data_IF_465753782917
#
_entry.id   IF_465753782917
#
_cell.length_a   1.000
_cell.length_b   1.000
_cell.length_c   1.000
_cell.angle_alpha   90.00
_cell.angle_beta   90.00
_cell.angle_gamma   90.00
#
_symmetry.space_group_name_H-M   'P 1'
#
loop_
_entity.id
_entity.type
_entity.pdbx_description
1 polymer ?
#
# COMPACT_ATOMS: atom_id res chain seq x y z
N UNK A 1 -29.55 -12.27 -26.23
CA UNK A 1 -28.49 -11.31 -26.08
C UNK A 1 -27.26 -10.86 -24.88
N UNK A 2 -26.72 -10.65 -24.96
CA UNK A 2 -25.70 -10.55 -24.41
C UNK A 2 -25.62 -9.30 -23.41
N UNK A 3 -26.55 -9.76 -21.79
CA UNK A 3 -26.34 -8.84 -20.72
C UNK A 3 -25.03 -8.21 -20.64
N UNK A 4 -25.58 -6.74 -20.91
CA UNK A 4 -23.93 -5.83 -21.28
C UNK A 4 -23.75 -5.72 -19.36
N UNK A 5 -22.56 -6.54 -18.71
CA UNK A 5 -22.15 -5.95 -17.70
C UNK A 5 -22.02 -4.56 -16.88
N UNK A 6 -22.79 -4.41 -15.81
CA UNK A 6 -23.31 -3.20 -15.24
C UNK A 6 -22.22 -2.79 -14.33
N UNK A 7 -20.75 -2.05 -14.47
CA UNK A 7 -19.93 -2.23 -13.49
C UNK A 7 -19.98 -1.22 -12.49
N UNK A 8 -21.05 -0.34 -12.55
CA UNK A 8 -21.55 0.15 -11.20
C UNK A 8 -21.62 -0.62 -10.47
N UNK A 9 -21.56 -1.84 -10.11
CA UNK A 9 -22.73 -2.85 -9.33
C UNK A 9 -21.14 -4.05 -8.49
N UNK A 10 -20.36 -3.52 -8.74
CA UNK A 10 -19.40 -4.09 -8.08
C UNK A 10 -19.48 -4.21 -6.74
N UNK A 11 -19.32 -5.78 -5.84
CA UNK A 11 -20.13 -5.75 -4.80
C UNK A 11 -18.62 -5.18 -3.76
N UNK A 12 -17.54 -5.30 -4.37
CA UNK A 12 -16.24 -5.11 -3.45
C UNK A 12 -15.51 -3.63 -3.45
N UNK A 13 -16.58 -3.07 -4.17
CA UNK A 13 -15.97 -1.50 -4.44
C UNK A 13 -16.17 -0.39 -2.88
N UNK A 14 -15.16 -0.17 -2.40
CA UNK A 14 -15.29 0.29 -0.92
C UNK A 14 -13.80 1.18 -0.76
N UNK A 15 -13.21 1.93 -0.43
CA UNK A 15 -12.08 2.60 0.09
C UNK A 15 -11.15 1.89 1.27
N UNK A 16 -12.25 0.73 1.61
CA UNK A 16 -11.18 -0.14 2.12
C UNK A 16 -10.79 -1.24 1.82
N UNK A 17 -11.26 -1.40 0.83
CA UNK A 17 -10.58 -2.61 0.46
C UNK A 17 -8.95 -2.76 -0.24
N UNK A 18 -8.54 -3.55 0.54
CA UNK A 18 -6.67 -3.79 0.60
C UNK A 18 -6.46 -4.51 -0.01
N UNK A 19 -7.26 -5.19 -1.20
CA UNK A 19 -7.06 -6.10 -2.22
C UNK A 19 -5.70 -5.87 -2.78
N UNK A 20 -4.71 -6.35 -3.58
CA UNK A 20 -3.39 -5.60 -4.07
C UNK A 20 -3.52 -6.93 -5.12
N UNK A 21 -3.03 -6.59 -6.35
CA UNK A 21 -3.26 -7.40 -7.65
C UNK A 21 -1.92 -6.95 -8.31
N UNK A 22 -1.26 -8.56 -8.54
CA UNK A 22 0.09 -8.00 -9.96
C UNK A 22 -0.47 -7.85 -10.88
N UNK A 23 0.12 -6.64 -11.64
CA UNK A 23 0.05 -6.15 -12.93
C UNK A 23 0.78 -6.08 -13.85
N UNK A 24 0.45 -7.04 -14.80
CA UNK A 24 1.80 -7.09 -16.17
C UNK A 24 1.86 -5.89 -17.25
N UNK A 25 0.25 -4.78 -17.17
CA UNK A 25 0.39 -3.78 -18.25
C UNK A 25 1.44 -2.95 -17.71
N UNK A 26 1.49 -2.80 -16.34
CA UNK A 26 2.02 -1.40 -15.52
C UNK A 26 3.24 -1.82 -15.09
N UNK A 27 4.32 -1.54 -15.69
CA UNK A 27 5.94 -1.97 -15.57
C UNK A 27 6.28 -0.35 -14.57
N UNK A 28 6.69 -1.02 -13.13
CA UNK A 28 7.78 0.03 -12.76
C UNK A 28 9.26 -0.28 -12.27
N UNK A 29 9.86 0.25 -13.05
CA UNK A 29 11.55 -0.07 -13.15
C UNK A 29 11.85 -1.58 -13.85
N UNK A 30 10.47 -1.93 -14.92
CA UNK A 30 11.01 -3.38 -15.67
C UNK A 30 10.19 -4.43 -14.94
N UNK A 31 9.96 -4.36 -13.50
CA UNK A 31 8.94 -5.47 -13.21
C UNK A 31 7.51 -5.29 -13.15
N UNK A 32 6.63 -6.13 -12.81
CA UNK A 32 5.07 -6.03 -12.66
C UNK A 32 5.02 -4.98 -12.05
N UNK A 33 4.14 -4.05 -11.66
CA UNK A 33 3.55 -3.09 -10.69
C UNK A 33 2.68 -3.75 -9.84
N UNK A 34 2.69 -3.82 -8.59
CA UNK A 34 1.50 -4.30 -7.84
C UNK A 34 0.63 -3.36 -7.82
N UNK A 35 -0.40 -3.32 -7.56
CA UNK A 35 -1.58 -2.47 -8.26
C UNK A 35 -2.78 -2.91 -6.96
N UNK A 36 -3.13 -1.99 -6.52
CA UNK A 36 -4.12 -1.51 -5.52
C UNK A 36 -5.94 -1.77 -6.59
N UNK A 37 -6.44 -2.60 -5.62
CA UNK A 37 -7.40 -3.26 -6.64
C UNK A 37 -8.68 -1.91 -6.81
N UNK A 38 -8.76 -1.66 -5.51
CA UNK A 38 -9.52 -0.41 -5.63
C UNK A 38 -9.67 1.15 -6.09
N UNK A 39 -8.19 1.31 -6.27
CA UNK A 39 -7.57 2.08 -6.86
C UNK A 39 -8.19 1.84 -8.80
N UNK A 40 -7.57 0.23 -9.41
CA UNK A 40 -7.81 -0.03 -10.42
C UNK A 40 -9.67 -0.02 -10.43
N UNK A 41 -10.65 -0.10 -9.63
CA UNK A 41 -11.85 -0.30 -9.70
C UNK A 41 -12.29 1.60 -10.36
N UNK A 42 -11.52 2.42 -9.55
CA UNK A 42 -12.29 3.62 -9.63
C UNK A 42 -11.50 4.47 -10.51
N UNK A 43 -10.35 3.55 -11.36
CA UNK A 43 -9.80 4.23 -12.76
C UNK A 43 -10.68 3.62 -13.58
N UNK A 44 -11.19 2.42 -13.81
CA UNK A 44 -11.52 2.09 -15.14
C UNK A 44 -13.15 2.43 -14.95
N UNK A 45 -13.40 2.69 -13.95
CA UNK A 45 -15.09 3.55 -13.84
C UNK A 45 -15.02 4.83 -14.36
N UNK A 46 -13.80 5.57 -14.23
CA UNK A 46 -13.28 6.97 -14.86
C UNK A 46 -12.95 7.34 -15.93
N UNK A 47 -12.50 5.64 -16.47
CA UNK A 47 -12.42 5.97 -18.44
C UNK A 47 -13.23 5.26 -18.73
N UNK A 48 -14.64 4.48 -18.46
CA UNK A 48 -15.65 4.37 -18.83
C UNK A 48 -16.40 5.24 -18.97
N UNK A 49 -16.56 6.53 -17.62
CA UNK A 49 -17.23 7.89 -17.84
C UNK A 49 -16.66 9.20 -18.26
N UNK A 50 -15.70 8.61 -19.01
CA UNK A 50 -14.93 9.74 -19.69
C UNK A 50 -14.29 10.75 -19.07
N UNK A 51 -14.34 10.46 -17.72
CA UNK A 51 -13.51 11.23 -16.75
C UNK A 51 -11.85 11.62 -16.37
N UNK A 52 -11.57 10.98 -17.19
CA UNK A 52 -10.07 10.35 -17.28
C UNK A 52 -9.82 10.59 -18.64
N UNK A 53 -8.94 11.78 -19.03
CA UNK A 53 -8.39 12.12 -20.94
C UNK A 53 -7.75 10.67 -20.70
N UNK A 54 -7.18 10.32 -22.15
CA UNK A 54 -7.06 9.27 -22.71
C UNK A 54 -5.23 9.24 -22.68
N UNK A 55 -4.87 10.29 -22.14
CA UNK A 55 -3.15 10.48 -22.05
C UNK A 55 -3.03 10.02 -20.82
N UNK A 56 -4.06 10.15 -19.39
CA UNK A 56 -3.79 10.00 -18.35
C UNK A 56 -3.56 8.31 -18.30
N UNK A 57 -2.79 7.76 -17.65
CA UNK A 57 -2.66 6.49 -17.52
C UNK A 57 -2.45 5.54 -18.44
N UNK A 58 -1.89 5.87 -19.46
CA UNK A 58 -1.79 5.23 -20.97
C UNK A 58 -1.83 3.56 -21.07
N UNK A 59 -1.08 3.23 -20.18
CA UNK A 59 -0.73 1.83 -20.13
C UNK A 59 -1.69 1.53 -19.44
N UNK A 60 -2.98 1.47 -18.01
CA UNK A 60 -4.32 1.05 -18.12
C UNK A 60 -5.18 0.96 -19.33
N UNK A 61 -5.15 2.73 -20.04
CA UNK A 61 -6.25 2.76 -21.04
C UNK A 61 -6.25 1.83 -22.24
N UNK A 62 -4.62 1.75 -22.72
CA UNK A 62 -4.33 0.29 -23.28
C UNK A 62 -4.86 -1.14 -23.04
N UNK A 63 -4.70 -1.21 -21.86
CA UNK A 63 -4.63 -2.24 -21.06
C UNK A 63 -6.14 -2.58 -21.29
N UNK A 64 -7.24 -1.65 -20.72
CA UNK A 64 -8.61 -1.40 -20.75
C UNK A 64 -9.23 -2.06 -21.92
N UNK A 65 -8.83 -0.90 -23.10
CA UNK A 65 -9.57 -0.87 -24.36
C UNK A 65 -8.79 -2.28 -25.63
N UNK A 66 -7.83 -3.09 -25.07
CA UNK A 66 -7.55 -3.92 -25.37
C UNK A 66 -8.02 -5.76 -24.60
N UNK A 67 -8.83 -5.33 -23.50
CA UNK A 67 -9.15 -6.29 -23.38
C UNK A 67 -8.36 -7.46 -22.02
N UNK A 68 -6.63 -6.46 -21.98
CA UNK A 68 -6.24 -7.29 -20.95
C UNK A 68 -6.17 -7.20 -19.52
N UNK A 69 -6.62 -5.65 -19.00
CA UNK A 69 -6.79 -5.54 -17.92
C UNK A 69 -7.02 -6.63 -17.02
N UNK A 70 -6.82 -7.40 -16.05
CA UNK A 70 -6.84 -8.19 -15.38
C UNK A 70 -7.69 -7.74 -14.14
N UNK A 71 -7.49 -6.24 -13.42
CA UNK A 71 -8.65 -5.90 -12.73
C UNK A 71 -9.87 -5.64 -13.40
N UNK A 72 -10.25 -5.23 -14.35
CA UNK A 72 -11.52 -5.24 -15.40
C UNK A 72 -11.98 -6.89 -15.50
N UNK A 73 -11.52 -7.82 -15.85
CA UNK A 73 -11.47 -9.12 -15.62
C UNK A 73 -12.48 -9.62 -14.06
N UNK A 74 -11.35 -9.57 -13.07
CA UNK A 74 -12.03 -9.47 -12.24
C UNK A 74 -12.93 -9.22 -11.30
N UNK A 75 -13.12 -7.53 -11.96
CA UNK A 75 -14.43 -6.79 -11.72
C UNK A 75 -16.05 -7.24 -12.14
N UNK A 76 -15.56 -8.24 -13.57
CA UNK A 76 -16.57 -8.20 -14.03
C UNK A 76 -17.00 -10.02 -13.61
N UNK A 77 -16.03 -10.69 -13.13
CA UNK A 77 -16.34 -12.16 -12.19
C UNK A 77 -16.99 -11.78 -11.01
N UNK A 78 -16.31 -10.90 -10.21
CA UNK A 78 -17.35 -10.41 -9.04
C UNK A 78 -18.92 -10.16 -9.63
N UNK A 79 -19.39 -8.99 -10.57
CA UNK A 79 -20.42 -8.89 -10.70
C UNK A 79 -20.71 -10.06 -11.16
N UNK A 80 -20.80 -11.16 -12.28
CA UNK A 80 -21.42 -12.36 -12.42
C UNK A 80 -21.86 -12.96 -11.62
N UNK A 81 -20.91 -13.55 -10.19
CA UNK A 81 -20.67 -14.00 -8.87
C UNK A 81 -22.30 -13.43 -7.90
N UNK A 82 -21.61 -12.12 -7.83
CA UNK A 82 -22.99 -11.38 -7.19
C UNK A 82 -21.75 -10.96 -5.75
N UNK A 83 -20.81 -11.36 -5.22
CA UNK A 83 -20.01 -11.45 -4.47
C UNK A 83 -19.10 -11.01 -4.33
N UNK A 84 -18.07 -10.22 -3.59
CA UNK A 84 -16.81 -9.67 -2.94
C UNK A 84 -15.70 -10.47 -3.25
N UNK A 85 -15.41 -11.24 -4.30
CA UNK A 85 -14.02 -11.83 -4.10
C UNK A 85 -12.91 -11.93 -4.16
N UNK A 86 -12.33 -10.21 -4.30
CA UNK A 86 -11.57 -9.36 -3.80
C UNK A 86 -11.38 -8.35 -3.22
N UNK A 87 -11.56 -9.00 -1.90
CA UNK A 87 -11.41 -7.99 -0.69
C UNK A 87 -10.97 -8.42 0.39
N UNK A 88 -10.03 -7.60 0.52
CA UNK A 88 -9.31 -7.49 2.33
C UNK A 88 -9.76 -6.00 2.74
N UNK A 89 -10.47 -6.66 4.16
CA UNK A 89 -10.53 -5.49 4.77
C UNK A 89 -9.16 -5.01 5.40
N UNK A 90 -9.15 -3.67 5.10
CA UNK A 90 -7.51 -3.50 5.44
C UNK A 90 -7.71 -3.20 6.86
N UNK A 91 -8.47 -2.43 8.08
CA UNK A 91 -8.67 -2.19 9.24
C UNK A 91 -8.86 -3.24 10.01
N UNK A 92 -9.73 -4.51 9.64
CA UNK A 92 -9.75 -5.59 9.93
C UNK A 92 -8.45 -6.16 9.88
N UNK A 93 -7.84 -5.96 8.99
CA UNK A 93 -6.48 -6.74 8.88
C UNK A 93 -5.39 -6.10 10.17
N UNK A 94 -5.40 -4.78 9.85
CA UNK A 94 -4.54 -4.33 11.04
C UNK A 94 -4.93 -4.29 12.73
N UNK A 95 -6.16 -4.51 12.91
CA UNK A 95 -6.31 -4.67 14.39
C UNK A 95 -6.10 -5.99 14.36
N UNK A 96 -6.05 -7.40 13.50
CA UNK A 96 -5.56 -8.64 13.88
C UNK A 96 -4.29 -8.96 14.37
N UNK A 97 -3.80 -8.04 13.56
CA UNK A 97 -1.87 -7.95 13.09
C UNK A 97 -1.95 -7.24 14.55
N UNK A 98 -2.11 -5.98 14.95
CA UNK A 98 -1.74 -5.16 16.28
C UNK A 98 -1.97 -6.37 17.44
N UNK A 99 -3.04 -7.49 17.31
CA UNK A 99 -3.91 -8.47 18.67
C UNK A 99 -2.57 -9.46 19.12
N UNK A 100 -2.34 -9.95 17.33
CA UNK A 100 -1.37 -10.88 17.44
C UNK A 100 0.42 -10.21 17.78
N UNK A 101 0.75 -9.03 17.50
CA UNK A 101 1.63 -8.23 18.07
C UNK A 101 1.72 -8.37 19.61
N UNK A 102 0.62 -7.74 20.16
CA UNK A 102 0.44 -7.80 21.43
C UNK A 102 0.57 -9.16 22.03
N UNK A 103 0.03 -10.10 21.98
CA UNK A 103 0.02 -11.31 22.14
C UNK A 103 1.84 -12.38 22.45
N UNK A 104 2.54 -11.60 20.98
CA UNK A 104 3.52 -11.91 20.55
C UNK A 104 4.24 -11.64 22.21
N UNK A 105 4.21 -10.22 22.64
CA UNK A 105 4.83 -9.46 23.56
C UNK A 105 4.91 -9.98 24.76
N UNK A 106 3.50 -10.54 25.02
CA UNK A 106 3.19 -11.76 26.40
C UNK A 106 3.93 -12.67 26.74
N UNK A 107 4.10 -13.28 25.43
CA UNK A 107 5.06 -14.56 25.65
C UNK A 107 6.55 -13.66 25.89
N UNK A 108 7.10 -13.84 27.35
CA UNK A 108 7.69 -13.47 27.31
C UNK A 108 9.61 -14.17 26.82
N UNK A 109 9.98 -13.32 26.33
CA UNK A 109 11.79 -14.56 25.77
C UNK A 109 11.96 -15.13 26.92
N UNK A 110 12.24 -16.45 26.78
CA UNK A 110 12.57 -17.66 27.58
C UNK A 110 14.29 -16.65 27.94
N UNK A 111 14.19 -16.24 28.97
CA UNK A 111 15.90 -15.75 29.58
C UNK A 111 16.86 -17.19 29.41
N UNK A 112 17.24 -17.27 28.20
CA UNK A 112 17.95 -17.99 28.06
C UNK A 112 19.84 -17.56 27.65
N UNK A 113 19.08 -16.70 26.86
CA UNK A 113 20.89 -15.72 26.48
C UNK A 113 21.56 -15.67 27.35
N UNK A 114 22.74 -15.93 27.08
CA UNK A 114 24.20 -15.93 27.88
C UNK A 114 24.63 -14.39 27.19
N UNK A 115 25.41 -13.68 28.17
CA UNK A 115 25.35 -11.70 28.01
C UNK A 115 26.44 -12.37 27.03
N UNK A 116 26.50 -11.97 25.86
CA UNK A 116 27.45 -11.35 24.82
C UNK A 116 28.90 -10.14 25.40
N UNK A 117 28.09 -9.76 26.55
CA UNK A 117 28.80 -8.53 27.26
C UNK A 117 30.27 -9.22 27.82
N UNK A 118 30.39 -10.00 27.65
CA UNK A 118 31.86 -10.52 28.26
C UNK A 118 32.77 -10.38 27.42
N UNK A 119 32.91 -10.15 26.49
CA UNK A 119 33.59 -10.03 24.61
C UNK A 119 34.18 -8.51 24.71
N UNK A 120 34.36 -7.79 25.00
CA UNK A 120 34.45 -6.80 24.77
C UNK A 120 34.66 -5.47 26.08
N UNK A 121 36.00 -5.62 26.65
CA UNK A 121 36.52 -4.61 27.22
C UNK A 121 37.63 -4.17 26.06
N UNK A 122 36.77 -3.11 25.28
CA UNK A 122 37.34 -1.88 24.56
C UNK A 122 36.71 -0.45 25.15
N UNK A 123 38.10 0.13 25.73
CA UNK A 123 37.73 1.56 26.34
C UNK A 123 37.10 2.24 25.64
N UNK A 124 35.56 2.27 25.30
CA UNK A 124 35.28 3.46 24.90
C UNK A 124 34.80 4.23 25.83
N UNK A 125 35.08 5.60 25.24
CA UNK A 125 34.92 6.90 26.72
C UNK A 125 33.52 7.46 26.51
N UNK A 126 33.17 7.56 27.78
CA UNK A 126 31.82 7.68 28.23
C UNK A 126 31.20 8.95 27.80
N UNK A 127 30.24 9.10 26.44
CA UNK A 127 29.69 10.20 25.75
C UNK A 127 28.40 10.11 26.51
N UNK A 128 28.01 10.66 27.60
CA UNK A 128 26.75 10.59 28.42
C UNK A 128 25.72 11.21 27.19
N UNK A 129 25.17 9.82 26.23
CA UNK A 129 23.73 10.46 25.68
C UNK A 129 22.65 11.02 26.63
N UNK A 130 22.25 12.02 27.00
CA UNK A 130 21.26 12.74 27.45
C UNK A 130 20.19 12.03 27.01
N UNK A 131 19.27 11.48 27.75
CA UNK A 131 17.53 10.81 27.83
C UNK A 131 16.79 12.01 27.76
N UNK A 132 16.80 12.46 26.30
CA UNK A 132 15.10 13.11 26.18
C UNK A 132 15.14 12.61 24.73
N UNK A 133 14.75 11.50 24.56
CA UNK A 133 14.29 10.81 23.44
C UNK A 133 12.79 11.37 23.24
N UNK A 134 12.47 12.30 22.54
CA UNK A 134 10.93 12.90 21.99
C UNK A 134 11.03 12.84 20.96
N UNK A 135 10.31 11.94 20.30
CA UNK A 135 10.37 11.69 19.04
C UNK A 135 9.60 13.63 18.13
N UNK A 136 10.44 13.96 17.42
CA UNK A 136 10.19 15.10 16.46
C UNK A 136 8.77 15.14 15.86
N UNK A 137 8.11 16.10 16.24
CA UNK A 137 6.72 16.18 15.98
C UNK A 137 6.52 16.58 14.10
N UNK A 138 5.24 15.42 13.78
CA UNK A 138 5.39 15.57 12.73
C UNK A 138 5.52 17.10 11.53
N UNK A 139 4.79 18.13 11.93
CA UNK A 139 5.38 19.14 11.44
C UNK A 139 6.05 20.27 11.56
N UNK A 140 7.08 19.70 12.76
CA UNK A 140 8.81 19.99 12.05
C UNK A 140 9.54 19.43 11.20
N UNK A 141 9.59 18.06 10.80
CA UNK A 141 9.30 17.30 9.89
C UNK A 141 9.47 17.61 8.36
N UNK A 142 7.78 17.84 8.23
CA UNK A 142 7.30 18.88 6.85
C UNK A 142 8.27 19.83 6.73
N UNK A 143 8.25 20.77 7.93
CA UNK A 143 9.26 22.03 8.18
C UNK A 143 10.64 22.17 7.31
N UNK A 144 11.51 21.10 7.75
CA UNK A 144 12.70 20.67 6.92
C UNK A 144 12.63 20.63 6.00
N UNK A 145 11.76 19.28 5.00
CA UNK A 145 11.50 19.02 3.96
C UNK A 145 11.29 20.34 3.36
N UNK A 146 10.46 21.09 3.38
CA UNK A 146 10.29 22.50 2.51
C UNK A 146 11.49 23.08 2.94
N UNK A 147 12.20 23.64 3.34
CA UNK A 147 13.41 24.20 3.35
C UNK A 147 14.67 23.56 2.74
N UNK A 148 14.56 22.37 2.42
CA UNK A 148 15.48 21.74 1.80
C UNK A 148 14.84 21.75 0.14
N UNK A 149 14.00 21.41 0.23
CA UNK A 149 13.22 21.76 -1.44
C UNK A 149 13.39 23.50 -2.10
N UNK A 150 13.32 24.11 -1.14
CA UNK A 150 13.77 25.55 -1.62
C UNK A 150 15.17 26.18 -1.91
N UNK A 151 16.19 25.15 -0.94
CA UNK A 151 17.87 25.08 -1.34
C UNK A 151 18.04 24.77 -2.75
N UNK A 152 17.42 23.45 -3.14
CA UNK A 152 17.88 22.74 -4.70
C UNK A 152 17.12 23.81 -5.26
N UNK A 153 16.42 24.61 -5.46
CA UNK A 153 16.13 25.38 -6.96
C UNK A 153 16.28 26.63 -6.39
N UNK A 154 17.86 27.43 -5.92
CA UNK A 154 18.49 28.13 -6.07
C UNK A 154 19.97 28.00 -6.24
N UNK A 155 20.09 27.09 -7.29
CA UNK A 155 21.39 26.81 -7.46
C UNK A 155 21.15 26.33 -9.17
#
# INVERSE_FOLDING_TARGET
MATKTDLSKIPSISGLNGYSLRCPEVKLNGHDSYCSYTVCQHTILAFKEKRLPASSFTSCANAISAGKCQALKMMVEEIRQGESLYFVDMPALIEEVEERNRTARTLQPKRGSASIYSGIKGKCQSSTVAETGRLPDASEIYSELIKETLKEKTD
#
